data_IF_003831244900
#
_entry.id   IF_003831244900
#
_cell.length_a   1.000
_cell.length_b   1.000
_cell.length_c   1.000
_cell.angle_alpha   90.00
_cell.angle_beta   90.00
_cell.angle_gamma   90.00
#
_symmetry.space_group_name_H-M   'P 1'
#
loop_
_entity.id
_entity.type
_entity.pdbx_description
1 polymer ?
#
# COMPACT_ATOMS: atom_id res chain seq x y z
N UNK A 1 52.17 -2.39 -19.05
CA UNK A 1 52.89 -1.38 -18.83
C UNK A 1 52.03 0.10 -18.48
N UNK A 2 52.33 -0.20 -16.98
CA UNK A 2 53.05 0.79 -15.81
C UNK A 2 53.46 2.43 -16.29
N UNK A 3 53.21 2.87 -15.51
CA UNK A 3 54.11 4.28 -14.89
C UNK A 3 53.43 4.91 -14.68
N UNK A 4 53.08 5.24 -13.16
CA UNK A 4 53.85 6.03 -12.12
C UNK A 4 54.56 7.78 -12.77
N UNK A 5 54.62 8.78 -11.41
CA UNK A 5 54.70 8.50 -10.50
C UNK A 5 54.57 10.25 -9.96
N UNK A 6 54.33 10.05 -8.32
CA UNK A 6 54.87 10.99 -7.53
C UNK A 6 54.52 12.05 -7.28
N UNK A 7 54.82 13.03 -6.02
CA UNK A 7 55.02 12.82 -4.64
C UNK A 7 54.86 14.08 -4.05
N UNK A 8 54.34 13.60 -2.27
CA UNK A 8 54.72 13.82 -1.24
C UNK A 8 54.86 15.83 -0.76
N UNK A 9 55.06 15.96 0.78
CA UNK A 9 55.36 14.68 2.06
C UNK A 9 54.69 15.89 3.38
N UNK A 10 54.51 15.89 4.14
CA UNK A 10 54.55 16.50 5.31
C UNK A 10 53.68 15.96 6.33
N UNK A 11 54.25 15.35 7.51
CA UNK A 11 54.19 14.08 8.38
C UNK A 11 54.47 15.34 10.06
N UNK A 12 53.46 15.37 11.46
CA UNK A 12 53.98 14.61 12.43
C UNK A 12 52.96 14.46 13.10
N UNK A 13 54.01 13.58 13.97
CA UNK A 13 53.31 12.54 14.66
C UNK A 13 53.15 12.74 16.02
N UNK A 14 52.72 12.43 17.35
CA UNK A 14 52.79 11.23 18.06
C UNK A 14 52.09 10.93 19.41
N UNK A 15 51.49 9.71 19.54
CA UNK A 15 51.59 8.73 20.98
C UNK A 15 50.73 8.98 22.27
N UNK A 16 49.90 7.73 21.88
CA UNK A 16 49.32 6.92 23.12
C UNK A 16 49.17 7.12 24.62
N UNK A 17 48.04 6.80 25.17
CA UNK A 17 47.87 5.54 26.45
C UNK A 17 46.62 5.34 27.01
N UNK A 18 45.94 4.51 27.10
CA UNK A 18 45.29 3.75 27.93
C UNK A 18 43.73 4.25 28.45
N UNK A 19 42.52 3.42 28.75
CA UNK A 19 41.71 3.70 29.83
C UNK A 19 41.71 2.88 31.37
N UNK A 20 41.03 3.52 32.31
CA UNK A 20 39.93 2.72 32.32
C UNK A 20 38.44 3.33 33.04
N UNK A 21 37.71 2.51 33.21
CA UNK A 21 36.38 2.58 34.25
C UNK A 21 36.56 3.54 35.54
N UNK A 22 35.45 4.17 35.46
CA UNK A 22 34.37 3.86 36.64
C UNK A 22 33.14 5.28 37.16
N UNK A 23 32.36 4.94 37.68
CA UNK A 23 31.72 5.30 38.77
C UNK A 23 30.70 6.99 38.55
N UNK A 24 29.32 6.83 39.19
CA UNK A 24 28.83 7.77 40.00
C UNK A 24 26.94 7.91 39.33
N UNK A 25 26.82 6.73 40.71
CA UNK A 25 25.61 7.33 41.48
C UNK A 25 25.34 7.87 42.09
N UNK A 26 23.60 7.34 41.80
CA UNK A 26 21.91 8.75 41.69
C UNK A 26 21.66 9.54 43.30
N UNK A 27 20.61 9.40 42.38
CA UNK A 27 19.89 9.81 43.92
C UNK A 27 18.13 10.12 43.64
N UNK A 28 17.38 9.71 44.24
CA UNK A 28 16.32 9.33 44.59
C UNK A 28 15.57 10.24 44.97
N UNK A 29 13.98 11.55 44.38
CA UNK A 29 13.62 12.11 45.29
C UNK A 29 11.88 11.61 44.69
N UNK A 30 11.13 10.33 46.24
CA UNK A 30 10.30 11.35 46.80
C UNK A 30 9.09 11.28 46.61
N UNK A 31 7.87 9.97 46.21
CA UNK A 31 6.18 10.33 45.88
C UNK A 31 6.07 10.94 47.05
N UNK A 32 5.16 12.18 47.05
CA UNK A 32 4.07 13.15 47.41
C UNK A 32 3.04 12.33 47.07
N UNK A 33 1.53 12.19 48.63
CA UNK A 33 0.22 11.94 48.42
C UNK A 33 -0.42 13.10 48.86
N UNK A 34 -1.12 14.00 48.57
CA UNK A 34 -1.97 14.67 49.10
C UNK A 34 -3.09 15.23 48.01
N UNK A 35 -4.64 14.67 47.86
CA UNK A 35 -5.54 15.01 47.99
C UNK A 35 -6.31 15.42 46.67
N UNK A 36 -7.49 15.44 46.84
CA UNK A 36 -7.99 15.28 45.36
C UNK A 36 -9.22 16.68 44.56
N UNK A 37 -9.14 17.27 43.51
CA UNK A 37 -9.90 17.89 42.71
C UNK A 37 -11.03 17.38 41.49
N UNK A 38 -12.46 16.98 42.45
CA UNK A 38 -13.21 15.99 41.40
C UNK A 38 -13.34 16.81 40.24
N UNK A 39 -13.39 16.31 39.17
CA UNK A 39 -14.06 16.75 38.22
C UNK A 39 -15.10 15.31 37.96
N UNK A 40 -16.17 16.68 37.65
CA UNK A 40 -17.83 15.74 37.43
C UNK A 40 -17.06 15.36 35.20
N UNK A 41 -17.71 13.99 35.38
CA UNK A 41 -17.95 13.82 33.86
C UNK A 41 -18.89 14.29 33.69
N UNK A 42 -18.45 15.21 32.52
CA UNK A 42 -19.91 15.49 31.21
C UNK A 42 -20.14 14.48 30.65
N UNK A 43 -20.77 13.46 29.99
CA UNK A 43 -20.74 12.86 28.99
C UNK A 43 -20.66 13.52 27.46
N UNK A 44 -19.37 12.99 26.99
CA UNK A 44 -20.25 13.15 25.27
C UNK A 44 -20.71 12.06 25.04
N UNK A 45 -21.70 11.57 24.90
CA UNK A 45 -22.19 10.54 24.16
C UNK A 45 -21.35 10.65 22.93
N UNK A 46 -20.22 9.75 22.59
CA UNK A 46 -19.67 9.48 21.69
C UNK A 46 -20.92 9.08 20.63
N UNK A 47 -21.48 9.25 19.88
CA UNK A 47 -22.28 8.83 18.65
C UNK A 47 -21.58 8.24 17.83
N UNK A 48 -20.99 6.87 17.80
CA UNK A 48 -20.43 6.35 17.28
C UNK A 48 -21.03 7.07 15.64
N UNK A 49 -20.31 7.41 14.01
CA UNK A 49 -20.32 7.72 13.60
C UNK A 49 -21.08 6.66 12.05
N UNK A 50 -20.72 5.37 12.47
CA UNK A 50 -21.56 4.56 12.10
C UNK A 50 -22.81 4.56 11.40
N UNK A 51 -23.71 4.68 12.49
CA UNK A 51 -25.17 4.79 12.98
C UNK A 51 -25.61 6.00 11.89
N UNK A 52 -24.93 6.60 11.81
CA UNK A 52 -25.48 8.32 10.85
C UNK A 52 -24.87 8.08 9.19
N UNK A 53 -23.83 7.38 9.08
CA UNK A 53 -23.31 7.02 8.11
C UNK A 53 -24.15 6.57 6.69
N UNK A 54 -24.84 5.30 7.50
CA UNK A 54 -25.83 4.65 6.75
C UNK A 54 -27.63 5.36 6.45
N UNK A 55 -27.40 6.24 7.46
CA UNK A 55 -28.92 6.83 6.83
C UNK A 55 -28.64 8.25 6.45
N UNK A 56 -27.41 8.55 5.85
CA UNK A 56 -27.32 9.59 5.39
C UNK A 56 -26.80 8.94 3.48
N UNK A 57 -26.00 8.15 3.65
CA UNK A 57 -26.18 7.01 2.03
C UNK A 57 -27.98 6.38 2.08
N UNK A 58 -28.58 6.38 2.83
CA UNK A 58 -29.68 5.46 2.50
C UNK A 58 -31.34 6.58 2.07
N UNK A 59 -30.77 8.16 2.20
CA UNK A 59 -31.45 8.89 2.01
C UNK A 59 -31.52 9.40 0.34
N UNK A 60 -32.10 9.30 -0.58
CA UNK A 60 -32.05 9.83 -1.86
C UNK A 60 -30.89 9.08 -2.90
N UNK A 61 -31.12 8.60 -3.60
CA UNK A 61 -31.37 8.59 -5.29
C UNK A 61 -30.86 7.45 -5.85
N UNK A 62 -31.88 7.33 -6.99
CA UNK A 62 -32.26 6.55 -8.02
C UNK A 62 -31.50 7.12 -9.57
N UNK A 63 -30.28 7.48 -9.23
CA UNK A 63 -28.97 7.70 -10.06
C UNK A 63 -27.50 7.78 -8.96
N UNK A 64 -26.82 7.32 -10.60
CA UNK A 64 -25.33 7.28 -10.06
C UNK A 64 -24.53 7.98 -9.61
N UNK A 65 -24.16 8.20 -8.01
CA UNK A 65 -23.23 9.47 -7.74
C UNK A 65 -21.98 9.75 -8.20
N UNK A 66 -21.60 10.68 -8.69
CA UNK A 66 -20.09 11.02 -9.28
C UNK A 66 -19.10 10.96 -8.47
N UNK A 67 -17.82 11.03 -8.69
CA UNK A 67 -16.25 10.65 -7.89
C UNK A 67 -16.57 12.18 -6.74
N UNK A 68 -16.87 13.03 -7.30
CA UNK A 68 -16.70 14.18 -6.27
C UNK A 68 -17.76 14.17 -5.07
N UNK A 69 -18.95 13.38 -5.72
CA UNK A 69 -19.89 13.18 -4.26
C UNK A 69 -19.38 12.15 -3.52
N UNK A 70 -19.09 10.98 -3.96
CA UNK A 70 -18.63 9.81 -3.13
C UNK A 70 -17.49 10.59 -2.53
N UNK A 71 -16.40 11.43 -2.57
CA UNK A 71 -15.21 11.94 -1.85
C UNK A 71 -15.21 12.99 -0.75
N UNK A 72 -15.87 13.76 -1.20
CA UNK A 72 -16.45 15.04 -0.75
C UNK A 72 -16.87 14.95 0.90
N UNK A 73 -17.39 14.24 1.38
CA UNK A 73 -17.64 13.64 2.57
C UNK A 73 -16.11 12.99 3.51
N UNK A 74 -15.55 11.42 2.50
CA UNK A 74 -14.52 11.56 3.09
C UNK A 74 -13.23 12.89 3.74
N UNK A 75 -12.91 13.50 2.28
CA UNK A 75 -12.60 14.71 2.61
C UNK A 75 -12.98 15.47 3.46
N UNK A 76 -13.82 15.64 3.87
CA UNK A 76 -14.08 16.23 5.07
C UNK A 76 -14.11 15.97 6.68
N UNK A 77 -14.30 14.98 6.15
CA UNK A 77 -13.92 13.64 7.61
C UNK A 77 -12.39 13.67 8.09
N UNK A 78 -12.24 13.41 6.97
CA UNK A 78 -10.48 13.57 6.60
C UNK A 78 -9.50 14.79 7.24
N UNK A 79 -10.31 16.15 6.73
CA UNK A 79 -9.46 17.38 6.78
C UNK A 79 -10.51 17.44 8.58
N UNK A 80 -11.64 17.73 8.93
CA UNK A 80 -11.87 17.73 10.32
C UNK A 80 -10.83 17.09 11.17
N UNK A 81 -10.65 15.64 11.10
CA UNK A 81 -9.95 14.89 12.48
C UNK A 81 -8.30 14.96 11.81
N UNK A 82 -7.65 15.44 11.07
CA UNK A 82 -6.52 16.69 11.00
C UNK A 82 -6.17 17.79 11.55
N UNK A 83 -7.47 18.73 11.17
CA UNK A 83 -7.66 19.76 11.85
C UNK A 83 -7.84 20.50 13.40
N UNK A 84 -7.65 19.25 14.13
CA UNK A 84 -7.95 19.58 15.46
C UNK A 84 -6.77 18.67 16.27
N UNK A 85 -5.49 19.83 15.92
CA UNK A 85 -4.07 20.16 16.98
C UNK A 85 -2.94 19.03 16.71
N UNK A 86 -2.48 19.35 14.95
CA UNK A 86 -1.38 18.12 15.29
C UNK A 86 -0.26 19.56 15.01
N UNK A 87 0.43 19.10 16.27
CA UNK A 87 1.81 19.73 16.24
C UNK A 87 2.94 18.48 16.22
N UNK A 88 2.23 17.45 15.86
CA UNK A 88 3.53 16.05 16.26
C UNK A 88 3.81 15.76 14.88
N UNK A 89 5.25 15.57 14.95
CA UNK A 89 6.16 14.67 14.13
C UNK A 89 5.42 13.27 13.22
N UNK A 90 4.66 12.44 14.31
CA UNK A 90 4.05 11.41 14.12
C UNK A 90 2.58 11.40 13.33
N UNK A 91 2.48 11.10 12.25
CA UNK A 91 1.61 10.51 11.42
C UNK A 91 1.18 9.08 11.78
N UNK A 92 0.45 9.09 12.65
CA UNK A 92 -0.69 7.42 13.33
C UNK A 92 -0.59 6.51 12.04
N UNK A 93 -0.22 5.56 11.80
CA UNK A 93 -0.21 4.46 11.01
C UNK A 93 -1.98 4.21 11.07
N UNK A 94 -2.35 4.05 12.19
CA UNK A 94 -3.68 3.86 11.88
C UNK A 94 -4.64 5.06 11.32
N UNK A 95 -3.88 5.94 11.10
CA UNK A 95 -4.69 7.59 10.13
C UNK A 95 -4.35 6.86 8.47
N UNK A 96 -2.85 6.59 8.46
CA UNK A 96 -2.97 5.64 7.18
C UNK A 96 -3.15 4.56 6.63
N UNK A 97 -3.86 3.59 7.44
CA UNK A 97 -4.16 2.18 6.95
C UNK A 97 -5.97 2.58 7.01
N UNK A 98 -6.82 3.68 8.06
CA UNK A 98 -8.02 4.05 6.96
C UNK A 98 -8.44 4.91 5.85
N UNK A 99 -6.84 5.55 5.57
CA UNK A 99 -6.76 5.81 4.29
C UNK A 99 -6.62 5.36 3.37
N UNK A 100 -5.71 4.43 3.22
CA UNK A 100 -5.64 2.93 2.40
C UNK A 100 -7.18 2.82 2.06
N UNK A 101 -8.08 1.65 2.70
CA UNK A 101 -8.92 1.49 2.53
C UNK A 101 -9.91 2.27 2.28
N UNK A 102 -10.12 3.46 2.37
CA UNK A 102 -11.01 4.33 1.98
C UNK A 102 -10.40 4.99 0.09
N UNK A 103 -8.91 5.08 -0.14
CA UNK A 103 -8.80 5.27 -1.37
C UNK A 103 -8.69 3.84 -2.35
N UNK A 104 -8.56 3.00 -2.17
CA UNK A 104 -8.65 1.43 -2.97
C UNK A 104 -10.56 1.38 -3.18
N UNK A 105 -11.11 2.09 -2.70
CA UNK A 105 -12.83 1.80 -2.38
C UNK A 105 -12.97 3.00 -3.19
N UNK A 106 -12.42 4.57 -3.20
CA UNK A 106 -12.62 5.03 -4.53
C UNK A 106 -11.83 5.01 -5.60
N UNK A 107 -10.83 4.04 -5.92
CA UNK A 107 -10.53 4.04 -7.29
C UNK A 107 -11.32 2.90 -7.58
N UNK A 108 -11.99 2.00 -7.24
CA UNK A 108 -12.92 0.95 -7.64
C UNK A 108 -14.18 1.83 -7.93
N UNK A 109 -14.55 2.74 -7.25
CA UNK A 109 -15.99 3.80 -7.99
C UNK A 109 -15.09 4.77 -8.79
N UNK A 110 -14.10 4.87 -9.24
CA UNK A 110 -13.69 5.89 -10.96
C UNK A 110 -13.74 5.05 -11.74
N UNK A 111 -13.98 3.96 -11.52
CA UNK A 111 -14.07 2.62 -12.90
C UNK A 111 -15.51 2.19 -13.35
N UNK A 112 -16.25 3.63 -12.76
CA UNK A 112 -18.05 3.19 -13.20
C UNK A 112 -18.59 3.20 -14.62
N UNK A 113 -17.49 3.70 -15.40
CA UNK A 113 -17.84 3.74 -17.06
C UNK A 113 -17.31 2.44 -17.70
N UNK A 114 -16.02 1.94 -17.17
CA UNK A 114 -15.68 0.50 -17.58
C UNK A 114 -16.13 -0.39 -17.10
N UNK A 115 -16.69 -0.61 -16.23
CA UNK A 115 -17.54 -1.39 -15.00
C UNK A 115 -18.35 -2.60 -15.96
N UNK A 116 -19.28 -2.07 -17.47
CA UNK A 116 -20.37 -2.70 -17.76
C UNK A 116 -19.79 -4.08 -18.37
N UNK A 117 -18.69 -4.54 -18.27
CA UNK A 117 -18.68 -6.33 -18.88
C UNK A 117 -17.75 -6.57 -18.27
N UNK A 118 -16.78 -7.02 -17.46
CA UNK A 118 -15.69 -7.74 -16.63
C UNK A 118 -15.81 -8.64 -15.01
N UNK A 119 -16.04 -7.61 -14.24
CA UNK A 119 -15.94 -8.33 -12.70
C UNK A 119 -16.94 -8.20 -12.49
N UNK A 120 -17.90 -9.42 -12.22
CA UNK A 120 -19.48 -9.62 -11.40
C UNK A 120 -19.43 -9.59 -9.66
N UNK A 121 -18.23 -9.79 -9.38
CA UNK A 121 -18.13 -10.00 -7.87
C UNK A 121 -17.16 -8.81 -7.09
N UNK A 122 -17.58 -8.06 -5.92
CA UNK A 122 -16.96 -7.89 -5.01
C UNK A 122 -16.08 -8.46 -4.04
N UNK A 123 -15.28 -7.80 -3.57
CA UNK A 123 -14.34 -9.04 -2.65
C UNK A 123 -14.21 -7.82 -1.08
N UNK A 124 -14.27 -8.94 0.17
CA UNK A 124 -13.76 -8.06 1.37
C UNK A 124 -12.97 -8.98 1.63
N UNK A 125 -11.74 -8.33 2.21
CA UNK A 125 -10.81 -9.39 3.06
C UNK A 125 -11.06 -9.15 4.68
N UNK A 126 -11.15 -10.13 5.20
CA UNK A 126 -10.89 -10.49 6.67
C UNK A 126 -9.52 -10.68 7.11
N UNK A 127 -8.88 -10.15 7.43
CA UNK A 127 -7.40 -10.40 8.16
C UNK A 127 -7.15 -10.38 9.41
N UNK A 128 -5.80 -10.77 9.93
CA UNK A 128 -5.89 -10.61 11.31
C UNK A 128 -5.23 -9.48 11.76
N UNK A 129 -5.30 -8.65 11.11
CA UNK A 129 -5.61 -7.06 11.67
C UNK A 129 -7.18 -7.23 12.80
N UNK A 130 -6.96 -6.21 14.11
CA UNK A 130 -8.15 -6.18 14.45
C UNK A 130 -8.10 -5.40 15.49
N UNK A 131 -9.32 -4.46 15.64
CA UNK A 131 -9.36 -3.27 16.46
C UNK A 131 -9.09 -3.91 18.31
N UNK A 132 -8.22 -3.38 19.05
CA UNK A 132 -8.12 -4.01 20.67
C UNK A 132 -8.59 -3.17 21.23
N UNK A 133 -10.12 -2.34 21.24
CA UNK A 133 -9.98 -0.90 22.34
C UNK A 133 -9.46 -1.51 23.89
N UNK A 134 -9.60 -2.82 24.17
CA UNK A 134 -9.09 -2.95 25.92
C UNK A 134 -8.03 -2.52 25.66
N UNK A 135 -7.06 -3.04 24.74
CA UNK A 135 -5.57 -2.29 24.94
C UNK A 135 -5.21 -0.66 24.65
N UNK A 136 -6.38 0.20 24.36
CA UNK A 136 -6.73 1.62 24.35
C UNK A 136 -6.76 2.13 25.54
N UNK A 137 -7.77 1.24 26.56
CA UNK A 137 -7.94 1.60 28.30
C UNK A 137 -6.19 1.26 28.78
N UNK A 138 -5.96 0.23 28.34
CA UNK A 138 -4.08 0.64 29.20
C UNK A 138 -3.17 1.20 28.99
N UNK A 139 -3.61 1.99 27.44
CA UNK A 139 -2.29 2.83 26.58
C UNK A 139 -1.51 2.10 25.46
N UNK A 140 -2.09 1.04 25.27
CA UNK A 140 -1.62 0.47 24.29
C UNK A 140 -2.33 0.55 22.98
N UNK A 141 -1.52 0.27 22.07
CA UNK A 141 -1.72 0.54 20.45
C UNK A 141 -3.51 -0.15 20.39
N UNK A 142 -4.64 0.51 19.80
CA UNK A 142 -5.67 0.54 19.21
C UNK A 142 -5.55 -0.65 18.45
N UNK A 143 -4.98 -1.31 17.49
CA UNK A 143 -4.64 -1.74 16.22
C UNK A 143 -3.51 -2.83 16.72
N UNK A 144 -4.02 -4.16 16.40
CA UNK A 144 -2.76 -4.95 16.70
C UNK A 144 -3.37 -6.27 15.76
N UNK A 145 -2.38 -7.26 15.66
CA UNK A 145 -2.55 -8.80 15.08
C UNK A 145 -3.07 -9.51 15.94
N UNK A 146 -3.96 -10.62 15.89
CA UNK A 146 -4.66 -11.58 16.16
C UNK A 146 -4.11 -12.75 15.45
N UNK A 147 -2.97 -13.49 15.93
CA UNK A 147 -2.70 -14.81 15.36
C UNK A 147 -3.82 -16.07 15.70
N UNK A 148 -4.57 -15.97 16.38
CA UNK A 148 -5.27 -16.92 16.29
C UNK A 148 -6.71 -17.01 15.47
N UNK A 149 -6.54 -15.97 14.57
CA UNK A 149 -7.86 -15.59 14.03
C UNK A 149 -7.76 -16.10 12.64
N UNK A 150 -8.16 -16.81 11.45
CA UNK A 150 -8.03 -17.07 10.21
C UNK A 150 -8.55 -16.41 9.67
N UNK A 151 -7.80 -15.69 8.47
CA UNK A 151 -8.35 -14.89 7.68
C UNK A 151 -9.51 -15.79 6.62
N UNK A 152 -10.23 -14.49 5.80
CA UNK A 152 -11.44 -14.87 4.98
C UNK A 152 -11.57 -13.79 3.80
N UNK A 153 -11.79 -14.37 2.68
CA UNK A 153 -12.22 -13.59 1.80
C UNK A 153 -13.56 -13.59 1.49
N UNK A 154 -14.70 -12.64 1.75
CA UNK A 154 -15.63 -12.49 1.20
C UNK A 154 -16.37 -12.08 0.04
N UNK A 155 -17.31 -12.91 -0.70
CA UNK A 155 -17.29 -12.62 -1.96
C UNK A 155 -18.81 -12.45 -2.31
N UNK A 156 -19.54 -11.19 -2.81
CA UNK A 156 -20.65 -10.72 -3.12
C UNK A 156 -21.07 -10.23 -4.54
N UNK A 157 -21.95 -10.77 -4.98
CA UNK A 157 -22.08 -10.06 -6.78
C UNK A 157 -22.41 -8.65 -6.22
N UNK A 158 -21.59 -7.68 -7.12
CA UNK A 158 -21.76 -5.96 -7.22
C UNK A 158 -23.31 -5.79 -7.43
N UNK A 159 -24.13 -6.41 -7.89
CA UNK A 159 -25.43 -5.79 -7.68
C UNK A 159 -25.92 -7.09 -6.88
N UNK A 160 -25.78 -7.49 -5.62
CA UNK A 160 -26.88 -8.09 -4.79
C UNK A 160 -27.69 -6.99 -4.03
N UNK A 161 -29.13 -7.43 -3.69
CA UNK A 161 -30.04 -6.68 -3.04
C UNK A 161 -29.50 -6.41 -1.45
N UNK A 162 -28.68 -7.62 -1.16
CA UNK A 162 -28.20 -7.26 0.36
C UNK A 162 -27.39 -8.37 0.59
N UNK A 163 -27.04 -8.41 2.24
CA UNK A 163 -25.59 -9.30 2.62
C UNK A 163 -25.76 -11.09 2.72
N UNK A 164 -27.13 -11.23 2.27
CA UNK A 164 -27.44 -12.83 2.46
C UNK A 164 -26.98 -13.55 1.02
N UNK A 165 -26.23 -12.18 -0.13
CA UNK A 165 -25.71 -13.16 -1.25
C UNK A 165 -23.94 -13.50 -0.69
N UNK A 166 -23.82 -13.03 0.27
CA UNK A 166 -22.17 -12.63 0.79
C UNK A 166 -21.70 -14.29 0.60
N UNK A 167 -20.61 -15.21 0.17
CA UNK A 167 -20.25 -16.06 0.35
C UNK A 167 -18.73 -15.75 1.07
N UNK A 168 -18.55 -16.07 2.30
CA UNK A 168 -17.16 -16.53 3.03
C UNK A 168 -16.50 -17.57 2.82
N UNK A 169 -15.06 -17.49 2.37
CA UNK A 169 -14.26 -18.35 2.38
C UNK A 169 -12.78 -18.41 2.80
N UNK A 170 -12.32 -19.17 4.03
CA UNK A 170 -11.00 -19.32 4.73
C UNK A 170 -10.01 -19.51 3.80
N UNK A 171 -9.11 -18.10 4.18
CA UNK A 171 -7.85 -18.10 3.36
C UNK A 171 -6.46 -18.48 4.32
N UNK A 172 -6.59 -19.38 5.44
CA UNK A 172 -5.62 -19.46 6.49
C UNK A 172 -3.74 -18.93 5.80
N UNK A 173 -3.75 -17.49 6.75
CA UNK A 173 -1.92 -17.11 6.54
C UNK A 173 -2.42 -16.27 4.99
N UNK A 174 -3.46 -15.49 5.08
CA UNK A 174 -3.43 -14.60 3.37
C UNK A 174 -3.61 -13.63 4.06
N UNK A 175 -2.95 -12.66 4.60
CA UNK A 175 -3.19 -11.09 5.02
C UNK A 175 -2.78 -10.14 3.77
N UNK A 176 -4.14 -9.99 3.34
CA UNK A 176 -4.01 -8.86 2.18
C UNK A 176 -4.21 -7.29 2.57
N UNK A 177 -3.57 -6.70 2.46
CA UNK A 177 -3.72 -5.08 2.86
C UNK A 177 -3.97 -4.33 1.16
N UNK A 178 -2.98 -4.52 0.28
CA UNK A 178 -3.15 -3.87 -1.13
C UNK A 178 -3.29 -4.83 -1.75
N UNK A 179 -4.90 -4.58 -2.73
CA UNK A 179 -5.25 -5.38 -3.85
C UNK A 179 -4.74 -5.21 -5.03
N UNK A 180 -4.35 -5.96 -6.07
CA UNK A 180 -3.56 -5.62 -7.32
C UNK A 180 -4.28 -5.45 -8.31
N UNK A 181 -4.56 -6.71 -8.68
CA UNK A 181 -6.52 -6.79 -9.33
C UNK A 181 -7.14 -8.20 -9.44
N UNK A 182 -8.47 -7.94 -9.83
CA UNK A 182 -9.33 -9.27 -9.37
C UNK A 182 -10.23 -9.55 -10.83
N UNK A 183 -10.34 -10.73 -10.73
CA UNK A 183 -11.24 -10.68 -12.35
C UNK A 183 -12.14 -12.28 -12.49
N UNK A 184 -13.33 -12.34 -12.72
CA UNK A 184 -14.03 -13.90 -13.14
C UNK A 184 -12.92 -14.80 -14.34
N UNK A 185 -12.95 -16.21 -14.19
CA UNK A 185 -12.62 -16.64 -15.42
C UNK A 185 -13.45 -16.74 -16.46
N UNK A 186 -13.70 -17.01 -17.65
CA UNK A 186 -14.65 -17.66 -18.45
C UNK A 186 -15.58 -18.47 -18.00
N UNK A 187 -15.20 -18.79 -17.40
CA UNK A 187 -15.90 -20.09 -16.80
C UNK A 187 -17.31 -19.65 -15.79
N UNK A 188 -16.89 -18.20 -15.30
CA UNK A 188 -17.92 -17.46 -14.34
C UNK A 188 -18.09 -18.19 -12.94
N UNK A 189 -17.53 -18.87 -13.05
CA UNK A 189 -17.42 -20.00 -11.73
C UNK A 189 -16.00 -19.87 -10.84
N UNK A 190 -15.14 -19.11 -11.38
CA UNK A 190 -13.81 -18.99 -11.09
C UNK A 190 -13.58 -18.08 -10.86
N UNK A 191 -12.96 -17.33 -9.80
CA UNK A 191 -12.47 -15.62 -9.31
C UNK A 191 -11.09 -15.87 -9.22
N UNK A 192 -10.03 -15.17 -9.49
CA UNK A 192 -8.64 -14.82 -9.49
C UNK A 192 -8.60 -13.46 -8.61
N UNK A 193 -7.64 -13.72 -7.86
CA UNK A 193 -7.57 -12.55 -6.96
C UNK A 193 -5.95 -12.30 -7.02
N UNK A 194 -4.83 -11.22 -7.66
CA UNK A 194 -4.04 -10.80 -7.22
C UNK A 194 -3.83 -10.41 -6.23
N UNK A 195 -3.03 -10.32 -5.12
CA UNK A 195 -2.57 -9.56 -4.08
C UNK A 195 -0.88 -10.01 -3.61
N UNK A 196 -0.65 -8.56 -2.74
CA UNK A 196 0.90 -9.19 -1.66
C UNK A 196 -0.18 -9.64 -0.38
N UNK A 197 0.56 -10.82 -0.35
CA UNK A 197 0.03 -11.49 1.39
C UNK A 197 1.68 -10.91 2.03
N UNK A 198 0.67 -10.29 3.38
CA UNK A 198 1.75 -9.74 4.42
C UNK A 198 2.31 -10.89 5.51
N UNK A 199 3.38 -11.83 4.97
CA UNK A 199 3.54 -12.78 5.77
C UNK A 199 3.88 -13.17 7.43
N UNK A 200 4.48 -11.56 7.91
CA UNK A 200 4.61 -11.13 9.26
C UNK A 200 3.89 -9.98 9.44
N UNK A 201 2.38 -10.19 9.71
CA UNK A 201 1.34 -9.43 10.38
C UNK A 201 1.72 -8.35 11.48
N UNK A 202 2.21 -9.58 12.39
CA UNK A 202 2.64 -8.66 13.87
C UNK A 202 3.85 -7.87 13.49
N UNK A 203 4.70 -7.67 12.47
CA UNK A 203 5.39 -6.25 12.36
C UNK A 203 5.09 -5.19 11.76
N UNK A 204 3.49 -5.45 11.00
CA UNK A 204 3.38 -4.16 10.19
C UNK A 204 3.14 -2.88 11.07
N UNK A 205 2.79 -3.11 12.13
CA UNK A 205 2.91 -1.95 12.57
C UNK A 205 3.66 -1.13 13.68
N UNK A 206 4.85 -1.93 13.69
CA UNK A 206 5.72 -1.86 14.89
C UNK A 206 7.24 -2.07 14.42
N UNK A 207 7.57 -2.69 13.32
CA UNK A 207 8.88 -3.19 12.93
C UNK A 207 8.81 -3.34 11.59
N UNK A 208 8.15 -2.32 10.63
CA UNK A 208 8.04 -2.44 9.42
C UNK A 208 9.15 -3.09 8.16
N UNK A 209 10.86 -2.87 8.95
CA UNK A 209 12.15 -3.43 8.61
C UNK A 209 11.99 -5.16 8.19
N UNK A 210 11.22 -5.69 9.01
CA UNK A 210 10.62 -6.97 8.97
C UNK A 210 9.70 -7.42 8.19
N UNK A 211 8.84 -6.79 7.92
CA UNK A 211 7.66 -6.98 6.73
C UNK A 211 8.48 -7.72 5.78
N UNK A 212 7.33 -8.89 4.98
CA UNK A 212 7.57 -9.67 4.07
C UNK A 212 6.42 -9.71 3.29
N UNK A 213 6.06 -8.64 2.15
CA UNK A 213 4.76 -8.84 1.61
C UNK A 213 5.13 -10.17 0.09
N UNK A 214 4.88 -10.82 0.01
CA UNK A 214 4.90 -11.87 -1.12
C UNK A 214 3.61 -11.95 -2.18
N UNK A 215 3.96 -11.62 -3.63
CA UNK A 215 2.38 -11.28 -3.97
C UNK A 215 2.06 -12.91 -4.30
N UNK A 216 0.81 -12.99 -4.23
CA UNK A 216 0.18 -14.14 -4.68
C UNK A 216 -0.95 -14.41 -5.45
N UNK A 217 -1.20 -15.10 -6.08
CA UNK A 217 -2.62 -15.47 -7.41
C UNK A 217 -3.44 -16.77 -6.31
N UNK A 218 -4.50 -16.07 -6.06
CA UNK A 218 -5.55 -16.87 -5.09
C UNK A 218 -6.63 -16.58 -6.53
N UNK A 219 -6.99 -18.03 -6.45
CA UNK A 219 -8.49 -18.71 -7.21
C UNK A 219 -9.30 -18.65 -6.43
N UNK A 220 -10.58 -19.00 -6.35
CA UNK A 220 -11.58 -18.96 -5.51
C UNK A 220 -12.51 -19.70 -6.42
N UNK A 221 -12.92 -20.99 -6.31
CA UNK A 221 -13.96 -21.57 -6.99
C UNK A 221 -15.51 -21.81 -6.19
N UNK A 222 -16.27 -20.23 -6.65
CA UNK A 222 -17.15 -20.19 -6.03
C UNK A 222 -18.66 -21.45 -6.07
N UNK A 223 -18.27 -22.70 -6.67
CA UNK A 223 -19.23 -23.88 -6.59
C UNK A 223 -18.75 -24.79 -5.67
N UNK A 224 -17.65 -25.55 -5.46
CA UNK A 224 -17.18 -26.15 -4.55
C UNK A 224 -16.66 -25.00 -3.20
N UNK A 225 -16.25 -24.02 -3.37
CA UNK A 225 -15.81 -23.08 -2.15
C UNK A 225 -14.21 -23.85 -1.87
N UNK A 226 -13.25 -24.07 -3.06
CA UNK A 226 -12.41 -24.49 -2.72
C UNK A 226 -11.29 -23.28 -3.30
N UNK A 227 -10.29 -22.50 -2.28
CA UNK A 227 -9.56 -21.50 -2.58
C UNK A 227 -8.11 -22.32 -2.90
N UNK A 228 -7.50 -21.62 -3.85
CA UNK A 228 -5.77 -22.30 -3.80
C UNK A 228 -5.19 -20.86 -4.14
N UNK A 229 -3.74 -20.90 -3.84
CA UNK A 229 -3.35 -19.84 -3.64
C UNK A 229 -1.59 -20.22 -3.85
N UNK A 230 -1.15 -19.10 -4.91
CA UNK A 230 0.22 -19.41 -5.39
C UNK A 230 1.05 -18.59 -5.40
N UNK A 231 2.39 -18.49 -4.84
CA UNK A 231 3.34 -17.05 -4.53
C UNK A 231 3.61 -17.09 -6.22
N UNK A 232 3.73 -16.52 -6.50
CA UNK A 232 4.20 -15.33 -7.64
C UNK A 232 6.02 -14.54 -7.96
N UNK A 233 6.30 -14.12 -6.94
CA UNK A 233 7.41 -14.25 -6.57
C UNK A 233 7.77 -14.36 -5.32
N UNK A 234 8.91 -14.98 -4.61
CA UNK A 234 9.76 -14.78 -3.61
C UNK A 234 10.51 -13.29 -3.10
N UNK A 235 10.42 -12.55 -3.84
CA UNK A 235 10.38 -11.30 -3.34
C UNK A 235 9.40 -10.86 -2.62
N UNK A 236 10.40 -9.64 -1.98
CA UNK A 236 9.43 -8.55 -0.91
C UNK A 236 8.95 -7.76 -2.08
N UNK A 237 7.67 -7.98 -1.88
CA UNK A 237 7.01 -6.84 -3.25
C UNK A 237 5.55 -6.38 -3.19
N UNK A 238 5.40 -5.18 -3.22
CA UNK A 238 4.28 -4.10 -2.26
C UNK A 238 3.69 -3.58 -3.47
N UNK A 239 2.65 -2.41 -3.08
CA UNK A 239 2.64 -1.06 -3.88
C UNK A 239 2.27 -1.11 -5.53
N UNK A 240 1.97 -2.58 -5.95
CA UNK A 240 1.94 -3.05 -7.39
C UNK A 240 0.86 -2.44 -7.82
N UNK A 241 0.72 -1.97 -9.39
CA UNK A 241 -0.11 -1.34 -10.44
C UNK A 241 0.42 -2.24 -11.92
N UNK A 242 -0.86 -2.02 -12.06
CA UNK A 242 -1.00 -2.78 -13.85
C UNK A 242 -1.71 -1.46 -14.44
N UNK A 243 -1.69 -1.43 -16.42
CA UNK A 243 -2.59 -0.88 -17.11
C UNK A 243 -4.42 -0.93 -16.52
N UNK A 244 -4.29 0.35 -15.79
CA UNK A 244 -5.58 0.70 -15.24
C UNK A 244 -6.86 0.35 -16.73
N UNK A 245 -6.48 0.17 -18.04
CA UNK A 245 -7.39 -0.64 -19.02
C UNK A 245 -7.68 -2.37 -18.42
N UNK A 246 -7.33 -2.85 -17.54
CA UNK A 246 -7.26 -4.11 -17.17
C UNK A 246 -7.44 -4.09 -16.06
N UNK A 247 -8.05 -3.19 -15.07
CA UNK A 247 -8.59 -3.19 -13.88
C UNK A 247 -9.62 -4.03 -14.24
N UNK A 248 -10.32 -5.08 -12.88
CA UNK A 248 -11.24 -5.30 -13.03
C UNK A 248 -11.50 -6.91 -14.52
N UNK A 249 -10.40 -7.11 -15.06
CA UNK A 249 -9.89 -8.28 -16.41
C UNK A 249 -8.85 -8.57 -15.82
N UNK A 250 -8.48 -9.88 -16.80
CA UNK A 250 -7.86 -10.74 -16.52
C UNK A 250 -6.23 -9.71 -17.26
N UNK A 251 -5.74 -9.72 -16.38
CA UNK A 251 -3.87 -8.93 -16.45
C UNK A 251 -3.13 -9.45 -16.38
N UNK A 252 -2.01 -9.55 -17.50
CA UNK A 252 -0.93 -10.06 -17.43
C UNK A 252 -0.11 -10.10 -16.86
N UNK A 253 0.32 -8.44 -17.12
CA UNK A 253 1.74 -8.12 -16.14
C UNK A 253 1.05 -6.84 -14.92
N UNK A 254 1.70 -6.94 -14.06
CA UNK A 254 2.12 -6.31 -12.93
C UNK A 254 3.49 -5.59 -12.87
N UNK A 255 3.40 -4.79 -12.16
CA UNK A 255 4.51 -3.74 -11.82
C UNK A 255 4.40 -3.11 -10.13
N UNK A 256 5.32 -3.88 -9.79
CA UNK A 256 5.59 -3.97 -7.71
C UNK A 256 6.86 -2.93 -7.62
N UNK A 257 6.82 -2.82 -6.57
CA UNK A 257 7.90 -2.34 -6.25
C UNK A 257 8.16 -3.26 -4.99
N UNK A 258 9.83 -3.10 -5.05
CA UNK A 258 10.83 -4.26 -4.34
C UNK A 258 11.08 -3.05 -3.13
N UNK A 259 10.25 -3.85 -1.72
CA UNK A 259 10.78 -3.52 -0.30
C UNK A 259 12.28 -4.15 0.16
N UNK A 260 13.53 -3.46 0.34
CA UNK A 260 14.47 -3.58 0.81
C UNK A 260 15.15 -2.67 1.31
N UNK A 261 15.44 -2.21 2.53
CA UNK A 261 14.46 -3.32 3.53
C UNK A 261 12.75 -2.03 3.71
N UNK A 262 11.76 -2.47 3.74
CA UNK A 262 10.61 -1.96 3.79
C UNK A 262 10.76 -1.17 4.55
N UNK A 263 10.06 0.49 5.27
CA UNK A 263 8.82 0.76 3.91
C UNK A 263 9.81 1.28 2.59
N UNK A 264 11.69 1.03 2.91
CA UNK A 264 12.08 2.07 1.74
C UNK A 264 11.76 0.93 0.29
N UNK A 265 11.80 1.51 -0.75
CA UNK A 265 11.46 1.04 -1.65
C UNK A 265 12.98 1.15 -2.48
N UNK A 266 13.57 -0.29 -3.02
CA UNK A 266 14.79 0.12 -3.57
C UNK A 266 14.34 -0.36 -4.40
N UNK A 267 13.40 -0.49 -5.39
CA UNK A 267 12.84 -0.84 -6.70
C UNK A 267 12.01 -1.40 -7.50
N UNK A 268 11.52 -1.64 -8.68
CA UNK A 268 10.36 -1.86 -9.22
C UNK A 268 10.56 -3.24 -9.92
N UNK A 269 10.24 -4.51 -10.01
CA UNK A 269 9.48 -5.35 -10.95
C UNK A 269 8.42 -5.24 -11.55
N UNK A 270 8.66 -6.21 -12.64
CA UNK A 270 7.65 -6.19 -13.79
C UNK A 270 7.26 -7.97 -13.56
N UNK A 271 6.22 -8.71 -13.41
CA UNK A 271 5.60 -9.61 -13.46
C UNK A 271 4.81 -10.10 -14.51
N UNK A 272 5.44 -11.15 -15.31
CA UNK A 272 4.55 -11.88 -15.90
C UNK A 272 3.41 -12.91 -15.20
N UNK A 273 2.12 -12.94 -14.82
CA UNK A 273 1.30 -13.67 -13.82
C UNK A 273 0.72 -14.76 -14.59
N UNK A 274 0.67 -14.83 -16.01
CA UNK A 274 0.33 -15.66 -16.72
C UNK A 274 1.39 -16.99 -17.19
N UNK A 275 2.36 -16.78 -16.62
CA UNK A 275 3.49 -18.08 -16.82
C UNK A 275 3.19 -19.18 -15.28
N UNK A 276 3.10 -20.01 -15.31
CA UNK A 276 2.90 -21.12 -14.74
C UNK A 276 3.40 -21.20 -13.38
N UNK A 277 2.25 -21.65 -12.40
CA UNK A 277 2.23 -21.20 -10.72
C UNK A 277 3.58 -22.13 -10.13
N UNK A 278 4.68 -22.55 -11.10
CA UNK A 278 5.98 -23.02 -10.38
C UNK A 278 7.07 -22.22 -10.78
N UNK A 279 7.11 -21.11 -11.56
CA UNK A 279 8.57 -20.41 -12.56
C UNK A 279 8.30 -19.12 -11.26
N UNK A 280 9.34 -18.54 -11.59
CA UNK A 280 9.54 -17.12 -10.93
C UNK A 280 8.77 -16.07 -12.23
N UNK A 281 7.75 -15.36 -11.67
CA UNK A 281 7.34 -14.92 -13.39
C UNK A 281 8.10 -13.33 -13.09
N UNK A 282 8.91 -13.10 -12.25
CA UNK A 282 9.65 -11.96 -13.00
C UNK A 282 9.92 -11.96 -14.32
N UNK A 283 9.39 -10.76 -14.79
CA UNK A 283 10.39 -10.77 -16.42
C UNK A 283 11.36 -9.41 -16.49
N UNK A 284 10.98 -8.34 -16.01
CA UNK A 284 11.91 -7.39 -15.86
C UNK A 284 12.07 -6.73 -14.48
N UNK A 285 13.62 -5.81 -14.13
CA UNK A 285 13.55 -5.38 -13.08
C UNK A 285 14.59 -4.04 -13.35
N UNK A 286 14.40 -3.04 -12.14
CA UNK A 286 15.19 -1.82 -12.07
C UNK A 286 15.41 -1.80 -10.68
N UNK A 287 16.70 -1.40 -10.11
CA UNK A 287 17.24 -1.19 -8.91
C UNK A 287 17.52 0.14 -8.82
N UNK A 288 16.86 1.39 -7.70
CA UNK A 288 17.48 2.53 -8.38
C UNK A 288 19.11 2.92 -7.38
N UNK A 289 19.96 2.05 -6.84
CA UNK A 289 21.19 1.98 -6.79
C UNK A 289 21.14 2.09 -4.81
N UNK A 290 22.25 1.74 -4.59
CA UNK A 290 22.44 2.57 -3.11
C UNK A 290 22.10 3.54 -2.90
N UNK A 291 21.18 3.89 -1.24
CA UNK A 291 21.02 5.08 -1.61
C UNK A 291 20.01 5.50 -1.79
N UNK A 292 19.46 5.08 -2.74
CA UNK A 292 18.30 5.40 -3.63
C UNK A 292 17.03 4.98 -3.16
N UNK A 293 15.93 5.50 -2.87
CA UNK A 293 15.05 5.07 -2.68
C UNK A 293 13.45 5.56 -3.32
N UNK A 294 12.90 4.81 -3.93
CA UNK A 294 11.49 5.68 -4.09
C UNK A 294 10.05 5.57 -3.53
N UNK A 295 8.92 4.89 -3.92
CA UNK A 295 7.45 4.86 -3.68
C UNK A 295 6.99 3.95 -4.94
N UNK A 296 5.70 3.81 -4.58
CA UNK A 296 4.55 3.09 -5.73
C UNK A 296 5.00 3.45 -7.13
N UNK A 297 5.30 2.29 -7.89
CA UNK A 297 5.31 2.78 -9.31
C UNK A 297 4.02 3.08 -9.82
N UNK A 298 3.61 3.91 -11.33
CA UNK A 298 2.66 4.36 -11.71
C UNK A 298 3.02 3.90 -13.19
N UNK A 299 1.30 3.08 -13.80
CA UNK A 299 1.38 2.84 -15.34
C UNK A 299 1.14 3.09 -16.19
N UNK A 300 1.57 4.30 -16.90
CA UNK A 300 1.23 5.15 -18.17
C UNK A 300 1.26 4.99 -19.37
N UNK A 301 -0.60 4.37 -20.23
CA UNK A 301 -0.48 3.65 -21.60
C UNK A 301 0.26 5.08 -22.31
N UNK A 302 0.93 4.73 -23.32
CA UNK A 302 1.73 5.14 -24.56
C UNK A 302 0.28 6.32 -25.24
N UNK A 303 -0.56 5.04 -25.69
CA UNK A 303 -1.60 5.38 -26.05
C UNK A 303 -3.49 4.94 -25.72
N UNK A 304 -3.56 5.34 -24.53
CA UNK A 304 -4.73 4.93 -23.75
C UNK A 304 -6.22 4.77 -24.74
N UNK A 305 -6.62 5.03 -26.02
CA UNK A 305 -7.38 5.14 -26.57
C UNK A 305 -7.31 3.59 -27.72
N UNK A 306 -5.91 2.89 -28.05
CA UNK A 306 -5.68 2.55 -28.58
C UNK A 306 -5.48 1.39 -28.64
N UNK A 307 -7.11 0.36 -29.38
CA UNK A 307 -7.50 -1.04 -28.22
C UNK A 307 -6.60 -2.55 -28.99
N UNK A 308 -5.50 -1.67 -29.99
CA UNK A 308 -4.53 -2.62 -30.40
C UNK A 308 -3.04 -2.80 -29.75
N UNK A 309 -3.25 -1.54 -28.68
CA UNK A 309 -1.72 -1.72 -27.94
C UNK A 309 -1.38 -2.68 -27.21
N UNK A 310 -0.65 -3.07 -26.77
CA UNK A 310 0.19 -4.33 -26.42
C UNK A 310 -0.50 -3.75 -24.45
N UNK A 311 -0.40 -4.87 -23.41
CA UNK A 311 -1.06 -4.55 -22.11
C UNK A 311 0.31 -3.35 -21.70
N UNK A 312 1.78 -3.96 -21.67
CA UNK A 312 2.41 -3.43 -21.42
C UNK A 312 3.58 -1.87 -22.49
N UNK A 313 2.59 -1.69 -23.37
CA UNK A 313 2.73 -0.83 -24.22
C UNK A 313 2.84 0.56 -23.12
N UNK A 314 4.08 1.20 -22.65
CA UNK A 314 3.99 2.33 -22.04
C UNK A 314 4.67 3.04 -21.01
N UNK A 315 4.71 3.54 -20.08
CA UNK A 315 5.59 3.52 -18.94
C UNK A 315 5.29 3.50 -17.73
N UNK A 316 6.54 3.35 -16.84
CA UNK A 316 6.34 2.76 -15.75
C UNK A 316 7.03 4.13 -14.89
N UNK A 317 6.34 4.99 -14.54
CA UNK A 317 7.04 5.99 -13.58
C UNK A 317 7.05 6.05 -11.90
N UNK A 318 7.76 7.24 -11.40
CA UNK A 318 8.04 6.75 -9.97
C UNK A 318 8.99 7.97 -9.70
N UNK A 319 8.57 8.57 -8.44
CA UNK A 319 9.56 9.21 -7.65
C UNK A 319 10.40 8.37 -7.05
N UNK A 320 11.69 8.87 -7.27
CA UNK A 320 13.15 8.56 -6.49
C UNK A 320 13.88 9.47 -5.52
N UNK A 321 14.00 9.63 -4.63
CA UNK A 321 15.15 10.01 -3.50
C UNK A 321 16.51 9.46 -3.46
N UNK A 322 17.02 10.51 -3.73
CA UNK A 322 18.68 10.21 -3.45
C UNK A 322 18.98 10.58 -1.78
N UNK A 323 19.57 9.45 -1.06
CA UNK A 323 19.23 10.27 0.46
C UNK A 323 21.23 10.84 0.47
N UNK A 324 21.75 10.29 -0.36
CA UNK A 324 23.31 10.68 0.34
C UNK A 324 23.66 11.82 -0.52
N UNK A 325 22.84 12.48 -2.22
CA UNK A 325 22.89 13.49 -2.99
C UNK A 325 21.87 14.70 -2.21
N UNK A 326 20.69 13.88 -1.52
CA UNK A 326 20.00 14.78 -1.12
C UNK A 326 19.05 15.04 -2.27
N UNK A 327 18.54 14.51 -3.57
CA UNK A 327 18.51 14.89 -4.47
C UNK A 327 16.96 14.02 -4.90
N UNK A 328 15.94 14.60 -5.71
CA UNK A 328 14.90 13.59 -6.22
C UNK A 328 14.59 13.60 -7.23
N UNK A 329 14.29 12.75 -8.10
CA UNK A 329 13.80 12.66 -9.53
C UNK A 329 12.35 12.35 -9.63
N UNK A 330 12.31 12.28 -10.69
CA UNK A 330 10.70 11.66 -11.75
C UNK A 330 11.63 10.66 -12.67
N UNK A 331 11.30 9.78 -12.14
CA UNK A 331 11.98 8.60 -13.69
C UNK A 331 10.74 7.93 -14.37
N UNK A 332 10.96 8.16 -15.04
CA UNK A 332 10.12 7.41 -17.26
C UNK A 332 11.00 6.35 -17.56
N UNK A 333 10.46 4.91 -17.17
CA UNK A 333 10.76 4.32 -17.72
C UNK A 333 10.02 3.67 -18.74
N UNK A 334 10.69 2.62 -19.58
CA UNK A 334 9.62 1.81 -20.76
C UNK A 334 9.41 0.57 -20.01
N UNK A 335 8.22 0.43 -20.11
CA UNK A 335 7.41 -0.21 -19.29
C UNK A 335 7.09 -1.87 -20.35
N UNK A 336 8.41 -2.11 -21.50
CA UNK A 336 8.06 -3.51 -22.44
C UNK A 336 9.66 -3.97 -22.15
N UNK A 337 10.24 -2.77 -21.50
CA UNK A 337 12.15 -2.96 -21.93
C UNK A 337 12.15 -4.37 -20.95
N UNK A 338 13.23 -5.38 -20.86
CA UNK A 338 13.28 -6.40 -20.02
C UNK A 338 14.05 -5.79 -18.59
N UNK A 339 14.86 -4.35 -18.84
CA UNK A 339 15.15 -4.06 -17.42
C UNK A 339 14.80 -2.46 -17.14
N UNK A 340 13.78 -2.47 -17.97
CA UNK A 340 12.61 -1.05 -17.55
C UNK A 340 13.53 0.25 -17.52
N UNK A 341 14.23 0.16 -18.76
CA UNK A 341 15.23 0.86 -18.77
C UNK A 341 14.08 2.54 -18.88
N UNK A 342 15.32 3.46 -18.30
CA UNK A 342 14.49 4.89 -18.04
C UNK A 342 14.92 5.32 -19.07
N UNK A 343 13.91 6.19 -19.61
CA UNK A 343 14.01 7.41 -20.71
C UNK A 343 13.64 8.14 -20.72
N UNK A 344 13.36 8.57 -19.37
CA UNK A 344 13.71 10.09 -19.02
C UNK A 344 13.77 10.09 -17.33
N UNK A 345 14.88 11.20 -16.87
CA UNK A 345 14.89 11.63 -15.53
C UNK A 345 14.76 13.30 -15.37
N UNK A 346 13.29 13.32 -15.01
CA UNK A 346 13.12 14.64 -13.99
C UNK A 346 14.24 15.15 -12.91
N UNK A 347 14.89 15.95 -12.51
CA UNK A 347 15.44 16.50 -11.47
C UNK A 347 14.15 17.33 -11.10
N UNK A 348 13.88 17.05 -9.72
CA UNK A 348 13.02 18.29 -9.07
C UNK A 348 13.76 19.22 -8.26
N UNK A 349 13.02 20.49 -8.32
CA UNK A 349 13.68 21.66 -7.45
C UNK A 349 14.42 20.78 -5.82
N UNK A 350 13.05 20.21 -5.08
CA UNK A 350 13.19 19.70 -3.58
C UNK A 350 12.93 18.71 -4.07
N UNK A 351 13.49 18.07 -2.34
CA UNK A 351 13.04 16.66 -1.93
C UNK A 351 11.42 16.24 -2.36
N UNK A 352 11.14 15.37 -2.40
CA UNK A 352 9.74 14.54 -2.42
C UNK A 352 9.83 13.83 -1.55
N UNK A 353 9.05 13.94 -0.39
CA UNK A 353 9.33 13.48 1.12
C UNK A 353 8.46 11.46 0.41
N UNK A 354 8.21 10.21 0.82
CA UNK A 354 8.29 9.40 1.23
C UNK A 354 6.74 9.44 1.36
N UNK A 355 5.72 8.44 0.11
CA UNK A 355 4.50 8.72 0.45
C UNK A 355 3.40 7.19 0.15
N UNK A 356 2.11 7.78 0.11
CA UNK A 356 1.56 6.29 -0.06
C UNK A 356 1.16 6.55 -1.85
N UNK A 357 -0.06 6.10 -1.59
CA UNK A 357 -0.41 6.04 -3.46
C UNK A 357 -0.93 7.69 -4.04
N UNK A 358 -0.22 7.16 -4.91
CA UNK A 358 -0.78 8.35 -6.55
C UNK A 358 -1.49 8.11 -7.65
N UNK A 359 -2.20 9.26 -8.27
CA UNK A 359 -2.95 8.91 -9.56
C UNK A 359 -2.30 9.92 -10.79
N UNK A 360 -1.82 9.08 -11.77
CA UNK A 360 -2.05 10.15 -13.15
C UNK A 360 -3.13 10.41 -13.62
N UNK A 361 -3.47 11.53 -14.16
CA UNK A 361 -4.53 11.84 -14.44
C UNK A 361 -4.00 12.49 -15.68
N UNK A 362 -5.18 12.13 -16.83
CA UNK A 362 -5.04 12.62 -18.71
C UNK A 362 -5.59 13.37 -18.59
N UNK A 363 -4.89 14.37 -19.29
CA UNK A 363 -5.61 15.98 -19.68
C UNK A 363 -6.76 15.90 -20.17
N UNK A 364 -7.01 14.90 -21.10
CA UNK A 364 -8.38 14.82 -21.27
C UNK A 364 -9.50 14.33 -20.30
N UNK A 365 -8.76 14.06 -19.16
CA UNK A 365 -9.51 13.74 -18.02
C UNK A 365 -9.83 14.70 -17.39
N UNK A 366 -9.00 15.64 -17.58
CA UNK A 366 -8.67 16.81 -16.62
C UNK A 366 -9.84 17.86 -17.44
N UNK A 367 -10.09 17.90 -18.81
CA UNK A 367 -10.64 18.79 -19.41
C UNK A 367 -11.80 18.43 -19.16
N UNK A 368 -12.54 17.26 -18.55
CA UNK A 368 -13.49 16.70 -18.83
C UNK A 368 -14.48 17.54 -17.06
N UNK A 369 -13.52 17.75 -16.31
CA UNK A 369 -14.07 18.36 -15.01
C UNK A 369 -14.29 19.86 -15.32
#
# INVERSE_FOLDING_TARGET
MLCASSSSFGHASMTMASSPLSRFVGSSLRYDQRRPSSWKMRNPASASAYPLFLNQLNKDSTTPKTYKEVTKPFRQIFAQEISTQSKDDDISIAKVLLYIAAEDEAFLAFNREMDARSFRHAIFSEIQIRMRMDSMLEGGSPVGADNGKTPRLGVIPRYAEDESEMKWFEVPGFNIIHAINAWDEDDGDTIVLIAPNIMSIEHTLERMELVHALVEKVKIDLVTGIVTRHPISARNLDFAVINPAFVGRQSRYVYAAIGDPMPKISGVVKLDVTKGDRDDCTVARRMYGPGCYGGEPFFVARDPGNPEAEEDEGYVVTYVHDEVAGESKFLVMDAKSPELEIVAAVRLPRRVPYGFHGLFVKESDLNKL
#
